data_IF_012166129305
#
_entry.id   IF_012166129305
#
_cell.length_a   1.000
_cell.length_b   1.000
_cell.length_c   1.000
_cell.angle_alpha   90.00
_cell.angle_beta   90.00
_cell.angle_gamma   90.00
#
_symmetry.space_group_name_H-M   'P 1'
#
loop_
_entity.id
_entity.type
_entity.pdbx_description
1 polymer ?
#
# COMPACT_ATOMS: atom_id res chain seq x y z
N UNK A 1 30.13 19.08 -1.02
CA UNK A 1 30.42 18.41 0.13
C UNK A 1 29.49 17.83 0.63
N UNK A 2 29.44 16.51 1.04
CA UNK A 2 28.22 16.00 1.23
C UNK A 2 29.04 15.59 2.92
N UNK A 3 28.07 15.73 3.86
CA UNK A 3 27.86 15.52 5.14
C UNK A 3 28.55 14.26 5.57
N UNK A 4 29.10 14.31 6.52
CA UNK A 4 29.41 12.71 6.74
C UNK A 4 28.61 12.37 7.38
N UNK A 5 27.93 11.21 6.75
CA UNK A 5 26.49 10.07 7.45
C UNK A 5 26.75 10.38 8.82
N UNK A 6 26.38 10.50 9.85
CA UNK A 6 26.09 9.94 11.32
C UNK A 6 26.31 8.22 11.51
N UNK A 7 27.79 8.32 12.20
CA UNK A 7 28.82 6.60 11.91
C UNK A 7 27.36 5.61 13.23
N UNK A 8 26.15 5.40 12.72
CA UNK A 8 25.37 4.45 12.72
C UNK A 8 25.67 2.77 12.57
N UNK A 9 26.88 2.94 12.11
CA UNK A 9 27.15 1.22 12.10
C UNK A 9 28.45 1.21 12.88
N UNK A 10 28.18 1.86 13.69
CA UNK A 10 29.39 1.49 15.24
C UNK A 10 28.87 0.48 16.05
N UNK A 11 27.62 0.05 16.06
CA UNK A 11 27.12 -0.76 16.94
C UNK A 11 27.48 -2.48 16.52
N UNK A 12 27.98 -2.85 15.11
CA UNK A 12 28.59 -3.93 15.09
C UNK A 12 29.86 -4.65 14.93
N UNK A 13 30.66 -4.52 15.57
CA UNK A 13 32.13 -4.83 16.23
C UNK A 13 32.09 -6.25 15.46
N UNK A 14 32.34 -6.39 14.36
CA UNK A 14 32.73 -7.63 13.65
C UNK A 14 34.71 -7.66 13.85
N UNK A 15 34.98 -8.50 14.44
CA UNK A 15 35.94 -9.33 14.36
C UNK A 15 36.42 -8.77 13.52
N UNK A 16 38.08 -8.66 13.18
CA UNK A 16 38.69 -8.18 11.77
C UNK A 16 39.15 -9.32 11.06
N UNK A 17 38.68 -10.78 11.30
CA UNK A 17 38.49 -11.82 10.85
C UNK A 17 37.31 -12.55 10.29
N UNK A 18 36.37 -11.60 10.56
CA UNK A 18 35.03 -11.61 9.76
C UNK A 18 34.69 -11.86 8.21
N UNK A 19 34.40 -12.91 7.65
CA UNK A 19 34.15 -12.80 6.33
C UNK A 19 32.90 -12.21 5.50
N UNK A 20 32.90 -12.39 4.91
CA UNK A 20 31.43 -11.64 3.57
C UNK A 20 30.27 -12.69 4.55
N UNK A 21 31.04 -14.07 4.31
CA UNK A 21 30.14 -15.32 4.32
C UNK A 21 29.56 -15.52 5.76
N UNK A 22 30.66 -14.94 6.70
CA UNK A 22 29.88 -14.88 8.80
C UNK A 22 29.10 -14.24 8.69
N UNK A 23 29.18 -12.81 7.78
CA UNK A 23 28.00 -11.54 7.54
C UNK A 23 26.59 -11.97 7.21
N UNK A 24 26.69 -13.05 5.88
CA UNK A 24 25.44 -13.14 5.74
C UNK A 24 25.03 -13.98 6.70
N UNK A 25 25.82 -15.11 7.40
CA UNK A 25 25.41 -15.95 8.67
C UNK A 25 24.97 -15.37 10.19
N UNK A 26 25.65 -14.07 10.39
CA UNK A 26 25.59 -13.28 11.16
C UNK A 26 23.56 -12.77 11.22
N UNK A 27 23.46 -12.07 9.89
CA UNK A 27 22.19 -11.53 9.99
C UNK A 27 21.34 -12.25 9.60
N UNK A 28 21.52 -13.14 9.37
CA UNK A 28 20.58 -14.79 9.15
C UNK A 28 19.89 -15.05 10.73
N UNK A 29 20.89 -15.36 11.62
CA UNK A 29 20.58 -15.87 12.73
C UNK A 29 19.78 -14.70 13.55
N UNK A 30 20.58 -13.35 13.10
CA UNK A 30 19.76 -12.15 13.79
C UNK A 30 18.21 -12.16 13.44
N UNK A 31 17.60 -12.40 11.87
CA UNK A 31 16.70 -11.96 11.53
C UNK A 31 15.57 -12.94 12.41
N UNK A 32 15.78 -14.39 12.68
CA UNK A 32 15.12 -15.35 13.05
C UNK A 32 15.20 -15.10 14.28
N UNK A 33 16.22 -14.66 15.07
CA UNK A 33 16.27 -14.54 16.45
C UNK A 33 15.17 -12.72 16.81
N UNK A 34 15.27 -12.17 15.82
CA UNK A 34 13.99 -11.36 16.09
C UNK A 34 12.67 -11.43 15.56
N UNK A 35 12.57 -11.93 14.61
CA UNK A 35 10.88 -12.36 13.77
C UNK A 35 10.59 -13.08 14.53
N UNK A 36 10.82 -14.06 15.61
CA UNK A 36 10.01 -15.02 16.73
C UNK A 36 9.72 -14.00 17.86
N UNK A 37 10.12 -13.09 18.34
CA UNK A 37 9.73 -12.12 19.06
C UNK A 37 9.61 -10.85 18.74
N UNK A 38 9.42 -10.50 17.63
CA UNK A 38 8.31 -9.58 16.86
C UNK A 38 7.28 -9.66 16.81
N UNK A 39 6.88 -11.09 16.06
CA UNK A 39 5.64 -11.70 15.60
C UNK A 39 5.01 -12.12 16.97
N UNK A 40 5.57 -12.45 17.99
CA UNK A 40 5.01 -12.19 19.42
C UNK A 40 4.04 -10.98 19.94
N UNK A 41 4.94 -10.00 20.08
CA UNK A 41 5.07 -8.83 20.34
C UNK A 41 3.80 -8.00 20.18
N UNK A 42 3.58 -8.28 18.35
CA UNK A 42 2.33 -7.96 17.17
C UNK A 42 1.02 -8.55 17.57
N UNK A 43 1.05 -10.24 17.72
CA UNK A 43 0.23 -10.96 18.15
C UNK A 43 -0.55 -10.55 19.54
N UNK A 44 0.62 -10.05 20.56
CA UNK A 44 0.25 -9.85 21.98
C UNK A 44 -0.30 -8.33 21.80
N UNK A 45 -0.36 -7.43 21.04
CA UNK A 45 -0.92 -5.99 20.82
C UNK A 45 -2.25 -5.87 20.10
N UNK A 46 -2.08 -6.79 18.96
CA UNK A 46 -3.17 -7.59 18.32
C UNK A 46 -4.63 -7.63 19.45
N UNK A 47 -3.83 -8.83 20.61
CA UNK A 47 -5.10 -9.22 21.31
C UNK A 47 -5.80 -7.85 21.55
N UNK A 48 -6.68 -8.01 21.64
CA UNK A 48 -8.01 -7.10 22.25
C UNK A 48 -7.84 -7.29 23.87
N UNK A 49 -7.16 -6.60 24.46
CA UNK A 49 -6.40 -6.49 26.13
C UNK A 49 -8.13 -6.52 26.97
N UNK A 50 -9.60 -6.38 26.10
CA UNK A 50 -10.63 -6.40 26.54
C UNK A 50 -10.82 -8.11 26.54
N UNK A 51 -11.00 -9.44 26.94
CA UNK A 51 -12.04 -10.27 26.81
C UNK A 51 -13.39 -9.68 26.40
N UNK A 52 -13.84 -9.66 25.33
CA UNK A 52 -15.49 -9.12 25.01
C UNK A 52 -16.06 -9.17 26.28
N UNK A 53 -16.17 -7.82 26.63
CA UNK A 53 -17.41 -7.88 28.05
C UNK A 53 -18.42 -8.36 27.18
N UNK A 54 -19.06 -9.63 27.61
CA UNK A 54 -20.18 -9.18 27.19
C UNK A 54 -21.68 -8.80 28.45
N UNK A 55 -20.99 -7.35 29.19
CA UNK A 55 -21.71 -6.57 29.65
C UNK A 55 -22.00 -5.27 28.63
N UNK A 56 -23.11 -5.07 28.50
CA UNK A 56 -23.32 -3.59 27.78
C UNK A 56 -22.25 -3.04 28.32
N UNK A 57 -21.67 -2.28 27.18
CA UNK A 57 -20.48 -1.40 27.08
C UNK A 57 -20.97 -0.34 28.20
N UNK A 58 -20.00 0.76 28.52
CA UNK A 58 -20.15 1.56 28.98
C UNK A 58 -20.16 2.76 28.09
N UNK A 59 -19.87 2.35 26.80
CA UNK A 59 -20.43 3.35 25.34
C UNK A 59 -21.80 3.38 25.48
N UNK A 60 -22.24 1.81 25.84
CA UNK A 60 -24.21 2.42 25.55
C UNK A 60 -24.65 3.15 27.04
N UNK A 61 -23.74 3.26 28.02
CA UNK A 61 -24.00 4.26 29.10
C UNK A 61 -23.74 5.52 28.64
N UNK A 62 -22.79 5.78 28.28
CA UNK A 62 -22.12 7.30 27.60
C UNK A 62 -23.67 8.06 26.29
N UNK A 63 -23.97 6.84 25.73
CA UNK A 63 -24.77 7.18 24.85
C UNK A 63 -25.83 7.29 25.04
N UNK A 64 -26.51 6.19 26.51
CA UNK A 64 -27.75 6.38 26.61
C UNK A 64 -28.15 8.13 27.50
N UNK A 65 -26.83 8.51 27.50
CA UNK A 65 -27.22 10.18 28.14
C UNK A 65 -27.18 11.73 27.27
N UNK A 66 -26.70 10.87 25.84
CA UNK A 66 -26.92 12.02 25.02
C UNK A 66 -28.06 12.16 24.54
N UNK A 67 -29.06 12.53 25.46
CA UNK A 67 -30.81 12.79 24.82
C UNK A 67 -30.45 13.97 23.27
N UNK A 68 -30.70 13.87 22.46
CA UNK A 68 -30.43 15.30 21.21
C UNK A 68 -31.29 16.18 21.50
N UNK A 69 -31.28 17.62 22.10
CA UNK A 69 -32.35 18.41 23.04
C UNK A 69 -33.02 19.03 21.51
N UNK A 70 -34.31 18.32 21.05
CA UNK A 70 -35.16 18.11 20.45
C UNK A 70 -35.41 17.17 19.28
N UNK A 71 -35.36 15.51 20.11
CA UNK A 71 -35.68 14.85 19.37
C UNK A 71 -37.09 14.44 19.73
N UNK A 72 -38.10 14.28 18.61
CA UNK A 72 -39.69 14.05 19.09
C UNK A 72 -39.62 12.16 19.07
N UNK A 73 -40.10 11.68 19.66
CA UNK A 73 -39.96 10.17 19.82
C UNK A 73 -40.36 9.47 18.89
N UNK A 74 -41.30 10.11 17.80
CA UNK A 74 -42.10 9.25 16.83
C UNK A 74 -40.85 9.51 15.50
N UNK A 75 -39.69 10.07 15.48
CA UNK A 75 -38.77 10.15 14.06
C UNK A 75 -37.69 8.72 14.81
N UNK A 76 -37.98 7.88 13.37
CA UNK A 76 -37.31 7.21 13.20
C UNK A 76 -35.59 6.91 14.29
N UNK A 77 -35.66 5.73 14.38
CA UNK A 77 -34.22 5.40 15.30
C UNK A 77 -32.74 5.95 14.50
N UNK A 78 -32.32 6.98 14.56
CA UNK A 78 -31.27 7.15 13.95
C UNK A 78 -30.26 6.38 14.73
N UNK A 79 -29.21 6.01 14.31
CA UNK A 79 -28.09 5.17 14.53
C UNK A 79 -26.77 6.32 14.69
N UNK A 80 -26.57 7.28 15.95
CA UNK A 80 -25.81 7.72 15.76
C UNK A 80 -23.86 7.35 15.98
N UNK A 81 -23.00 7.21 15.03
CA UNK A 81 -21.77 7.31 15.12
C UNK A 81 -20.96 8.32 15.35
N UNK A 82 -20.24 8.16 16.42
CA UNK A 82 -19.28 8.89 16.62
C UNK A 82 -18.06 8.48 15.52
N UNK A 83 -17.54 9.46 14.91
CA UNK A 83 -16.38 9.34 14.24
C UNK A 83 -15.16 10.18 14.85
N UNK A 84 -14.59 9.23 15.38
CA UNK A 84 -13.26 9.58 16.21
C UNK A 84 -11.82 10.38 15.45
N UNK A 85 -11.26 11.51 15.27
CA UNK A 85 -10.34 11.66 14.52
C UNK A 85 -9.26 11.43 15.57
N UNK A 86 -7.89 11.11 15.59
CA UNK A 86 -6.85 11.61 15.64
C UNK A 86 -5.63 12.16 15.21
N UNK A 87 -4.65 12.71 16.34
CA UNK A 87 -4.11 13.52 15.32
C UNK A 87 -2.80 12.46 15.44
N UNK A 88 -1.59 13.03 14.60
CA UNK A 88 0.16 12.14 14.04
C UNK A 88 0.19 11.54 15.84
N UNK A 89 -0.11 12.47 17.11
CA UNK A 89 0.41 12.30 18.29
C UNK A 89 0.06 10.86 18.65
N UNK A 90 -1.86 10.84 18.39
CA UNK A 90 -2.59 9.58 18.83
C UNK A 90 -3.60 10.80 19.93
N UNK A 91 -3.30 11.59 19.70
CA UNK A 91 -4.06 12.36 20.42
C UNK A 91 -5.66 12.71 19.71
N UNK A 92 -6.68 12.76 20.80
CA UNK A 92 -7.98 12.78 19.83
C UNK A 92 -8.22 14.21 19.57
N UNK A 93 -8.31 14.61 18.39
CA UNK A 93 -8.78 15.56 18.15
C UNK A 93 -10.42 16.40 19.11
N UNK A 94 -10.45 17.45 19.11
CA UNK A 94 -11.41 17.98 19.67
C UNK A 94 -13.07 18.22 18.84
N UNK A 95 -12.57 18.31 17.61
CA UNK A 95 -14.22 17.91 16.40
C UNK A 95 -14.39 16.41 16.41
N UNK A 96 -15.23 15.81 17.10
CA UNK A 96 -15.81 14.57 17.11
C UNK A 96 -17.14 14.60 16.10
N UNK A 97 -16.76 14.55 14.70
CA UNK A 97 -18.13 14.51 13.83
C UNK A 97 -19.37 13.21 14.41
N UNK A 98 -20.07 13.84 14.61
CA UNK A 98 -21.38 12.53 14.57
C UNK A 98 -22.21 12.78 13.09
N UNK A 99 -21.92 10.92 12.82
CA UNK A 99 -22.51 10.76 11.78
C UNK A 99 -23.85 10.13 12.24
N UNK A 100 -24.97 11.27 11.69
CA UNK A 100 -26.54 10.56 11.65
C UNK A 100 -26.22 9.48 10.42
N UNK A 101 -26.24 8.25 11.02
CA UNK A 101 -26.90 7.08 9.74
C UNK A 101 -28.56 6.80 9.87
N UNK A 102 -29.20 7.94 9.11
CA UNK A 102 -30.43 7.56 8.67
C UNK A 102 -30.46 5.89 8.48
N UNK A 103 -30.48 5.13 9.06
CA UNK A 103 -31.25 3.83 8.79
C UNK A 103 -32.97 4.43 8.60
N UNK A 104 -32.96 4.23 7.09
CA UNK A 104 -34.40 4.19 6.16
C UNK A 104 -34.40 2.55 6.92
N UNK A 105 -35.07 2.58 7.85
CA UNK A 105 -36.17 1.01 7.94
C UNK A 105 -37.16 1.52 7.31
N UNK A 106 -37.30 0.83 5.95
CA UNK A 106 -38.15 0.98 5.10
C UNK A 106 -39.49 0.05 5.84
N UNK A 107 -39.71 1.05 6.86
CA UNK A 107 -41.30 0.74 7.84
C UNK A 107 -42.28 0.09 7.04
N UNK A 108 -42.59 -1.02 6.65
CA UNK A 108 -43.31 -2.05 6.14
C UNK A 108 -44.91 -1.07 5.81
N UNK A 109 -44.38 -0.16 5.42
CA UNK A 109 -45.78 0.33 4.70
C UNK A 109 -46.77 -1.50 4.43
N UNK A 110 -48.28 -1.21 5.18
CA UNK A 110 -48.56 -2.36 5.15
C UNK A 110 -48.99 -3.38 4.12
N UNK A 111 -48.34 -2.83 2.85
CA UNK A 111 -48.51 -3.16 1.70
C UNK A 111 -47.40 -3.34 0.55
N UNK A 112 -46.07 -3.04 1.10
CA UNK A 112 -44.55 -3.71 0.45
C UNK A 112 -44.19 -4.18 1.61
N UNK A 113 -44.31 -5.68 1.62
CA UNK A 113 -43.59 -6.80 2.01
C UNK A 113 -42.16 -6.38 2.00
N UNK A 114 -41.16 -6.93 2.39
CA UNK A 114 -40.01 -7.05 3.10
C UNK A 114 -39.50 -8.08 1.69
N UNK A 115 -40.39 -9.05 0.92
CA UNK A 115 -40.27 -10.08 0.10
C UNK A 115 -39.62 -9.60 -1.08
N UNK A 116 -39.48 -8.78 -1.42
CA UNK A 116 -39.56 -8.31 -2.50
C UNK A 116 -38.16 -8.00 -3.61
N UNK A 117 -36.75 -7.64 -2.26
CA UNK A 117 -35.70 -7.45 -2.59
C UNK A 117 -35.01 -8.93 -3.73
N UNK A 118 -35.36 -9.50 -4.55
CA UNK A 118 -34.91 -10.30 -5.25
C UNK A 118 -33.18 -10.22 -5.46
N UNK A 119 -32.40 -10.70 -4.51
CA UNK A 119 -30.63 -10.25 -4.93
C UNK A 119 -30.53 -10.66 -5.75
N UNK A 120 -29.92 -9.56 -6.61
CA UNK A 120 -29.42 -9.43 -8.31
C UNK A 120 -28.61 -11.25 -8.37
N UNK A 121 -28.46 -11.96 -9.57
CA UNK A 121 -28.04 -13.02 -9.55
C UNK A 121 -26.19 -12.47 -9.76
N UNK A 122 -25.60 -13.85 -9.34
CA UNK A 122 -23.89 -13.38 -8.78
C UNK A 122 -23.26 -13.09 -10.42
N UNK A 123 -22.87 -11.53 -10.18
CA UNK A 123 -22.04 -11.24 -11.43
C UNK A 123 -20.47 -10.79 -11.16
N UNK A 124 -19.96 -11.52 -11.71
CA UNK A 124 -18.27 -11.13 -11.41
C UNK A 124 -17.60 -9.39 -12.51
N UNK A 125 -17.27 -8.57 -11.70
CA UNK A 125 -17.35 -7.55 -12.20
C UNK A 125 -16.40 -7.25 -13.57
N UNK A 126 -16.71 -6.64 -14.38
CA UNK A 126 -15.77 -6.79 -15.87
C UNK A 126 -15.51 -5.28 -16.25
N UNK A 127 -14.49 -5.00 -16.83
CA UNK A 127 -14.23 -3.80 -17.05
C UNK A 127 -15.24 -3.47 -18.37
N UNK A 128 -15.60 -2.30 -18.75
CA UNK A 128 -16.23 -1.98 -19.98
C UNK A 128 -15.08 -1.70 -21.07
N UNK A 129 -15.41 -2.94 -22.00
CA UNK A 129 -14.56 -2.72 -23.38
C UNK A 129 -14.74 -2.24 -24.42
N UNK A 130 -14.26 -0.76 -25.33
CA UNK A 130 -15.06 -0.87 -26.51
C UNK A 130 -14.02 -1.79 -27.46
N UNK A 131 -13.23 -2.01 -27.38
CA UNK A 131 -12.50 -2.94 -28.57
C UNK A 131 -11.89 -4.16 -27.73
N UNK A 132 -11.51 -5.69 -28.86
CA UNK A 132 -11.19 -6.43 -28.32
C UNK A 132 -9.77 -6.28 -27.80
N UNK A 133 -8.82 -6.60 -26.53
CA UNK A 133 -7.72 -6.43 -26.00
C UNK A 133 -7.23 -7.97 -26.63
N UNK A 134 -5.63 -8.04 -27.38
CA UNK A 134 -5.13 -9.47 -27.13
C UNK A 134 -3.82 -9.64 -26.30
N UNK A 135 -4.31 -10.71 -25.87
CA UNK A 135 -3.76 -11.12 -24.53
C UNK A 135 -2.66 -12.27 -25.11
N UNK A 136 -1.26 -11.74 -25.40
CA UNK A 136 -0.71 -13.00 -25.65
C UNK A 136 -0.43 -14.38 -25.12
N UNK A 137 -1.01 -15.42 -25.48
CA UNK A 137 -0.96 -16.72 -24.71
C UNK A 137 0.68 -16.84 -24.58
N UNK A 138 1.35 -16.87 -23.56
CA UNK A 138 2.59 -16.97 -22.93
C UNK A 138 2.46 -18.24 -21.87
N UNK A 139 3.04 -19.48 -22.89
CA UNK A 139 2.59 -20.84 -22.05
C UNK A 139 1.35 -21.13 -21.19
N UNK A 140 1.64 -22.52 -20.82
CA UNK A 140 0.55 -23.32 -20.29
C UNK A 140 -0.19 -22.47 -19.07
N UNK A 141 -1.82 -22.27 -19.01
CA UNK A 141 -2.03 -21.30 -18.25
C UNK A 141 -1.96 -21.56 -16.77
N UNK A 142 -1.35 -20.15 -16.31
CA UNK A 142 -0.82 -20.68 -14.43
C UNK A 142 -2.11 -19.84 -13.68
N UNK A 143 -2.88 -20.33 -12.67
CA UNK A 143 -3.49 -20.12 -11.72
C UNK A 143 -3.09 -19.01 -11.17
N UNK A 144 -3.60 -17.39 -11.37
CA UNK A 144 -2.76 -16.50 -10.17
C UNK A 144 -3.55 -16.24 -9.12
N UNK A 145 -4.75 -17.05 -8.98
CA UNK A 145 -5.52 -16.91 -7.23
C UNK A 145 -6.08 -17.83 -7.42
N UNK A 146 -7.14 -18.71 -6.35
CA UNK A 146 -8.34 -19.67 -6.01
C UNK A 146 -9.06 -18.33 -6.13
N UNK A 147 -9.88 -18.25 -7.22
CA UNK A 147 -11.39 -17.95 -6.81
C UNK A 147 -12.26 -18.61 -6.11
N UNK A 148 -13.11 -17.48 -5.14
CA UNK A 148 -13.86 -18.29 -4.20
C UNK A 148 -13.22 -18.96 -3.08
N UNK A 149 -12.20 -18.70 -2.16
CA UNK A 149 -11.64 -19.45 -1.54
C UNK A 149 -12.31 -19.69 -0.62
N UNK A 150 -13.74 -18.66 -0.01
CA UNK A 150 -14.37 -18.39 1.02
C UNK A 150 -15.69 -19.57 0.76
N UNK A 151 -15.65 -19.50 -0.60
CA UNK A 151 -17.36 -20.02 -1.17
C UNK A 151 -17.13 -21.73 -0.76
N UNK A 152 -17.80 -22.14 0.32
CA UNK A 152 -17.80 -23.70 0.15
C UNK A 152 -18.88 -24.31 -0.80
N UNK A 153 -19.62 -23.70 -1.77
CA UNK A 153 -20.34 -24.35 -2.53
C UNK A 153 -19.08 -23.99 -4.00
N UNK A 154 -18.19 -23.94 -4.16
CA UNK A 154 -17.28 -23.65 -5.58
C UNK A 154 -16.30 -25.05 -5.38
N UNK A 155 -16.50 -25.06 -6.40
CA UNK A 155 -15.33 -26.71 -6.57
C UNK A 155 -13.87 -26.63 -6.94
N UNK A 156 -13.16 -26.10 -5.78
CA UNK A 156 -11.60 -25.20 -6.17
C UNK A 156 -10.83 -26.73 -6.45
N UNK A 157 -10.77 -27.70 -6.06
CA UNK A 157 -9.91 -28.95 -6.24
C UNK A 157 -10.29 -29.22 -8.29
N UNK A 158 -10.87 -29.46 -8.86
CA UNK A 158 -11.01 -29.61 -10.01
C UNK A 158 -10.74 -28.10 -10.78
N UNK A 159 -11.12 -26.93 -10.18
CA UNK A 159 -10.55 -25.57 -11.01
C UNK A 159 -8.85 -25.90 -11.00
N UNK A 160 -9.00 -25.66 -9.51
CA UNK A 160 -7.25 -25.93 -9.72
C UNK A 160 -6.22 -26.83 -10.59
N UNK A 161 -7.15 -28.12 -10.43
CA UNK A 161 -6.57 -29.28 -11.59
C UNK A 161 -6.47 -28.55 -13.09
N UNK A 162 -7.03 -27.78 -14.05
CA UNK A 162 -7.07 -26.87 -14.65
C UNK A 162 -5.22 -26.07 -15.04
N UNK A 163 -5.17 -25.76 -14.42
CA UNK A 163 -4.02 -25.49 -14.19
C UNK A 163 -2.31 -26.13 -14.11
N UNK A 164 -1.51 -26.15 -14.47
CA UNK A 164 -0.26 -26.34 -14.44
C UNK A 164 0.72 -26.77 -13.66
N UNK A 165 0.38 -25.00 -12.95
CA UNK A 165 1.16 -24.18 -11.68
C UNK A 165 0.17 -23.02 -11.36
N UNK A 166 0.67 -22.75 -10.28
CA UNK A 166 -0.01 -21.86 -9.27
C UNK A 166 0.80 -20.71 -9.25
N UNK A 167 0.75 -19.43 -9.47
CA UNK A 167 1.59 -18.42 -9.53
C UNK A 167 2.44 -17.75 -8.16
N UNK A 168 1.28 -17.84 -7.25
CA UNK A 168 1.91 -18.24 -5.96
C UNK A 168 3.00 -19.24 -5.67
N UNK A 169 2.99 -20.43 -6.36
CA UNK A 169 4.09 -20.79 -6.02
C UNK A 169 5.38 -21.02 -6.96
N UNK A 170 5.21 -20.36 -8.20
CA UNK A 170 6.28 -20.62 -8.75
C UNK A 170 7.33 -19.73 -8.41
N UNK A 171 6.72 -18.49 -8.81
CA UNK A 171 7.96 -16.97 -8.54
C UNK A 171 7.63 -16.53 -7.09
N UNK A 172 7.24 -17.28 -5.89
CA UNK A 172 7.37 -17.16 -4.36
C UNK A 172 8.96 -16.75 -3.91
N UNK A 173 8.93 -15.40 -4.07
CA UNK A 173 10.31 -15.11 -3.21
C UNK A 173 10.14 -14.62 -2.29
N UNK A 174 10.71 -16.12 -1.27
CA UNK A 174 10.37 -15.85 0.55
C UNK A 174 10.96 -14.26 1.04
N UNK A 175 9.97 -13.49 1.33
CA UNK A 175 10.31 -12.08 1.53
C UNK A 175 11.31 -12.32 2.79
N UNK A 176 11.97 -13.32 3.70
CA UNK A 176 12.80 -13.50 4.91
C UNK A 176 13.70 -13.58 3.84
N UNK A 177 14.25 -13.92 3.09
CA UNK A 177 15.38 -14.07 2.17
C UNK A 177 15.92 -12.73 2.02
N UNK A 178 14.89 -12.47 0.97
CA UNK A 178 15.08 -10.71 0.50
C UNK A 178 15.92 -10.08 1.45
N UNK A 179 15.21 -9.58 2.41
CA UNK A 179 15.41 -8.95 3.84
C UNK A 179 16.90 -8.90 3.88
N UNK A 180 16.77 -10.64 4.70
CA UNK A 180 18.13 -11.21 4.74
C UNK A 180 19.45 -10.80 3.99
N UNK A 181 18.65 -10.65 2.61
CA UNK A 181 19.98 -10.48 1.29
C UNK A 181 20.19 -9.06 1.33
N UNK A 182 19.62 -8.17 1.42
CA UNK A 182 19.33 -6.66 1.57
C UNK A 182 19.95 -5.87 2.74
N UNK A 183 19.76 -6.98 4.14
CA UNK A 183 20.98 -6.11 5.13
C UNK A 183 22.89 -6.58 5.32
N UNK A 184 22.42 -7.89 4.42
CA UNK A 184 23.87 -8.65 4.76
C UNK A 184 24.48 -7.48 3.47
N UNK A 185 24.01 -6.84 2.08
CA UNK A 185 24.55 -6.10 1.09
C UNK A 185 24.50 -4.69 2.07
N UNK A 186 23.71 -4.09 2.48
CA UNK A 186 23.92 -2.62 3.07
C UNK A 186 25.11 -3.19 3.87
N UNK A 187 25.11 -3.98 4.95
CA UNK A 187 26.59 -4.04 5.60
C UNK A 187 27.94 -4.27 4.84
N UNK A 188 28.26 -5.38 4.04
CA UNK A 188 29.06 -5.36 3.20
C UNK A 188 29.63 -4.20 2.55
N UNK A 189 28.35 -3.19 1.57
CA UNK A 189 28.44 -1.93 1.60
C UNK A 189 29.07 -0.73 1.89
N UNK A 190 28.51 -0.59 3.49
CA UNK A 190 28.75 0.76 3.77
C UNK A 190 29.58 0.47 5.23
N UNK A 191 29.73 -0.75 5.86
CA UNK A 191 29.85 -0.88 6.79
C UNK A 191 31.80 -0.99 6.72
N UNK A 192 32.12 0.16 7.67
CA UNK A 192 33.87 0.47 7.81
C UNK A 192 34.83 -0.76 7.31
N UNK A 193 34.49 -1.84 7.84
CA UNK A 193 35.26 -2.95 7.28
C UNK A 193 35.67 -3.47 6.24
N UNK A 194 34.42 -3.02 5.63
CA UNK A 194 33.81 -4.27 4.08
C UNK A 194 34.41 -3.12 3.17
N UNK A 195 33.36 -1.51 2.76
CA UNK A 195 33.40 -0.95 2.08
C UNK A 195 33.21 -1.61 0.63
N UNK A 196 32.87 -2.49 0.31
CA UNK A 196 32.91 -3.43 -0.71
C UNK A 196 31.10 -2.57 -1.70
N UNK A 197 31.74 -2.77 -2.98
CA UNK A 197 30.89 -1.82 -4.63
C UNK A 197 29.93 -3.12 -4.89
N UNK A 198 29.36 -3.07 -5.02
CA UNK A 198 27.82 -4.19 -5.78
C UNK A 198 28.44 -5.17 -6.76
N UNK A 199 29.41 -4.55 -7.73
CA UNK A 199 30.27 -5.39 -8.45
C UNK A 199 30.96 -6.72 -7.28
N UNK A 200 31.71 -5.77 -6.54
CA UNK A 200 32.83 -6.27 -5.77
C UNK A 200 31.82 -7.69 -4.70
N UNK A 201 30.77 -7.51 -4.30
CA UNK A 201 29.72 -8.47 -3.70
C UNK A 201 29.29 -9.34 -4.24
N UNK A 202 28.51 -9.03 -5.33
CA UNK A 202 28.47 -9.56 -6.83
C UNK A 202 29.23 -10.94 -7.38
N UNK A 203 30.29 -10.69 -6.87
CA UNK A 203 31.57 -11.65 -7.55
C UNK A 203 31.83 -12.44 -6.16
N UNK A 204 31.88 -12.07 -5.07
CA UNK A 204 31.97 -12.66 -3.56
C UNK A 204 30.95 -14.13 -4.21
N UNK A 205 29.99 -14.28 -4.98
CA UNK A 205 29.23 -15.55 -5.31
C UNK A 205 28.67 -16.06 -3.68
N UNK A 206 28.10 -15.12 -2.61
CA UNK A 206 27.54 -15.83 -1.68
C UNK A 206 26.43 -16.48 -1.89
N UNK A 207 26.24 -17.31 -0.76
CA UNK A 207 25.35 -18.65 -1.25
C UNK A 207 24.20 -18.15 -1.32
N UNK A 208 23.05 -18.58 -2.63
CA UNK A 208 21.73 -18.09 -2.63
C UNK A 208 21.58 -16.32 -2.62
N UNK A 209 22.74 -15.35 -2.70
CA UNK A 209 22.80 -14.40 -2.71
C UNK A 209 22.42 -13.95 -4.11
N UNK A 210 20.91 -13.54 -4.52
CA UNK A 210 20.76 -12.80 -6.05
C UNK A 210 21.48 -11.42 -6.27
N UNK A 211 21.55 -11.48 -7.38
CA UNK A 211 22.55 -9.97 -7.92
C UNK A 211 22.11 -9.16 -7.57
N UNK A 212 22.91 -8.11 -7.20
CA UNK A 212 22.31 -7.14 -6.48
C UNK A 212 21.51 -6.02 -7.29
N UNK A 213 22.38 -5.53 -8.51
CA UNK A 213 21.60 -5.10 -9.31
C UNK A 213 22.02 -5.64 -10.88
N UNK A 214 21.26 -5.80 -11.55
CA UNK A 214 21.02 -6.73 -13.27
C UNK A 214 21.32 -5.75 -14.12
N UNK A 215 20.20 -5.09 -14.43
CA UNK A 215 19.70 -3.75 -14.63
C UNK A 215 19.51 -2.22 -13.74
N UNK A 216 18.81 -1.38 -14.33
CA UNK A 216 18.40 -0.12 -13.30
C UNK A 216 16.88 -0.38 -13.11
N UNK A 217 16.18 -1.69 -13.36
CA UNK A 217 14.80 -1.81 -13.55
C UNK A 217 15.02 -3.14 -13.09
N UNK A 218 16.16 -3.92 -12.18
CA UNK A 218 16.35 -5.59 -12.05
C UNK A 218 17.58 -5.76 -10.99
N UNK A 219 17.00 -6.90 -10.01
CA UNK A 219 17.97 -6.88 -9.06
C UNK A 219 17.51 -6.79 -7.79
N UNK A 220 18.07 -7.35 -6.43
CA UNK A 220 17.52 -7.17 -5.39
C UNK A 220 17.41 -6.08 -4.86
N UNK A 221 18.12 -4.99 -5.42
CA UNK A 221 18.08 -3.58 -4.67
C UNK A 221 16.62 -3.04 -5.30
N UNK A 222 16.29 -3.24 -6.53
CA UNK A 222 14.89 -2.97 -7.50
C UNK A 222 14.21 -3.71 -6.55
N UNK A 223 14.31 -5.31 -6.68
CA UNK A 223 13.12 -5.94 -6.33
C UNK A 223 12.48 -5.30 -4.65
N UNK A 224 13.41 -5.52 -3.46
CA UNK A 224 12.99 -4.62 -2.44
C UNK A 224 12.26 -3.12 -2.51
N UNK A 225 12.62 -2.57 -3.61
CA UNK A 225 12.14 -0.75 -3.88
C UNK A 225 10.55 -1.12 -3.66
N UNK A 226 10.48 -2.13 -4.29
CA UNK A 226 8.41 -2.03 -4.94
C UNK A 226 7.73 -2.77 -3.52
N UNK A 227 8.75 -2.72 -2.54
CA UNK A 227 8.26 -3.54 -1.71
C UNK A 227 8.11 -2.87 -0.34
N UNK A 228 7.32 -2.83 0.54
CA UNK A 228 6.91 -2.05 2.16
C UNK A 228 8.22 -2.33 3.12
N UNK A 229 8.83 -1.38 3.34
CA UNK A 229 9.95 -1.87 3.90
C UNK A 229 9.67 -2.56 5.74
N UNK A 230 10.11 -4.07 6.11
CA UNK A 230 10.06 -4.27 6.99
C UNK A 230 11.16 -3.91 8.07
N UNK A 231 10.10 -3.08 9.05
CA UNK A 231 11.23 -2.25 10.32
C UNK A 231 11.67 -3.85 10.93
N UNK A 232 12.75 -4.52 10.52
CA UNK A 232 13.51 -5.23 11.33
C UNK A 232 15.10 -4.85 11.88
N UNK A 233 15.15 -4.99 13.18
CA UNK A 233 16.86 -4.92 13.95
C UNK A 233 16.68 -3.49 14.84
N UNK A 234 17.57 -3.35 15.54
CA UNK A 234 18.09 -2.42 16.62
C UNK A 234 18.17 -1.54 16.15
N UNK A 235 18.53 -1.25 14.79
CA UNK A 235 18.65 0.44 14.13
C UNK A 235 17.43 1.35 14.35
N UNK A 236 16.40 0.97 14.50
CA UNK A 236 15.11 1.66 14.39
C UNK A 236 15.03 2.75 15.89
N UNK A 237 16.13 2.33 16.88
CA UNK A 237 16.13 3.30 18.10
C UNK A 237 16.26 4.50 18.11
N UNK A 238 16.77 5.07 17.09
CA UNK A 238 17.23 6.58 16.91
C UNK A 238 16.14 7.26 16.29
N UNK A 239 14.92 7.17 15.97
CA UNK A 239 13.56 7.59 15.32
C UNK A 239 12.95 9.13 16.34
N UNK A 240 13.88 9.90 16.32
CA UNK A 240 13.59 11.03 16.79
C UNK A 240 13.86 12.05 15.52
N UNK A 241 14.17 11.02 14.16
CA UNK A 241 14.15 11.97 13.03
C UNK A 241 13.87 11.53 12.03
N UNK A 242 12.91 10.46 11.72
CA UNK A 242 11.88 9.55 10.74
C UNK A 242 13.17 9.06 9.97
N UNK A 243 14.21 8.87 9.72
CA UNK A 243 15.18 8.31 8.65
C UNK A 243 15.53 7.23 9.29
N UNK A 244 14.59 5.90 8.58
CA UNK A 244 14.18 4.38 8.55
C UNK A 244 15.48 3.88 7.40
N UNK A 245 16.62 3.41 7.91
CA UNK A 245 17.86 2.83 7.30
C UNK A 245 17.65 1.57 6.47
N UNK A 246 16.60 1.43 5.83
CA UNK A 246 16.11 0.03 5.15
C UNK A 246 15.29 0.46 4.36
N UNK A 247 14.45 2.11 4.51
CA UNK A 247 14.09 2.45 3.11
C UNK A 247 15.01 4.00 2.73
N UNK A 248 16.30 4.20 3.09
CA UNK A 248 17.23 5.20 3.18
C UNK A 248 17.84 4.30 2.58
N UNK A 249 18.59 3.12 2.66
CA UNK A 249 19.37 2.28 2.01
C UNK A 249 19.13 2.19 0.60
N UNK A 250 17.54 1.57 0.54
CA UNK A 250 17.38 1.23 -0.71
C UNK A 250 16.98 2.84 -1.45
N UNK A 251 16.73 3.78 -1.14
CA UNK A 251 16.63 5.22 -1.52
C UNK A 251 17.76 6.20 -1.93
N UNK A 252 18.71 5.61 -0.74
CA UNK A 252 19.86 6.51 -1.44
C UNK A 252 20.57 5.43 -2.67
N UNK A 253 21.03 4.12 -2.90
CA UNK A 253 20.90 3.60 -3.93
C UNK A 253 20.06 3.62 -5.44
N UNK A 254 18.90 4.83 -5.46
CA UNK A 254 18.33 5.32 -5.76
C UNK A 254 18.49 6.76 -6.25
N UNK A 255 18.29 7.02 -5.16
CA UNK A 255 18.99 8.80 -5.32
C UNK A 255 20.28 9.08 -5.62
N UNK A 256 20.71 8.50 -5.75
CA UNK A 256 22.23 8.52 -6.08
C UNK A 256 22.76 8.32 -7.97
N UNK A 257 20.96 7.99 -8.47
CA UNK A 257 21.06 7.83 -9.71
C UNK A 257 21.02 9.00 -10.41
N UNK A 258 22.15 9.67 -11.20
CA UNK A 258 22.00 10.75 -11.81
C UNK A 258 20.72 10.16 -13.21
N UNK A 259 20.49 9.01 -13.05
CA UNK A 259 19.06 8.25 -13.89
C UNK A 259 18.14 8.75 -13.56
N UNK A 260 17.58 9.18 -12.65
CA UNK A 260 16.41 9.76 -12.05
C UNK A 260 15.91 11.03 -12.50
N UNK A 261 16.97 11.68 -12.81
CA UNK A 261 17.01 13.33 -13.52
C UNK A 261 17.01 12.82 -14.98
N UNK A 262 16.10 13.40 -15.47
CA UNK A 262 15.89 13.57 -17.42
C UNK A 262 16.94 14.87 -17.11
N UNK A 263 18.34 14.43 -18.15
CA UNK A 263 18.73 15.06 -18.96
C UNK A 263 18.72 15.84 -20.67
N UNK A 264 17.25 15.53 -20.57
CA UNK A 264 16.65 16.28 -21.54
C UNK A 264 15.71 17.49 -21.83
N UNK A 265 16.06 18.77 -22.15
CA UNK A 265 15.29 19.39 -21.68
C UNK A 265 13.98 19.83 -22.07
N UNK A 266 14.10 19.00 -23.42
CA UNK A 266 12.25 19.08 -23.77
C UNK A 266 11.28 18.14 -23.24
N UNK A 267 11.92 17.37 -22.26
CA UNK A 267 11.33 15.78 -21.12
C UNK A 267 11.03 16.99 -20.05
N UNK A 268 11.84 17.88 -19.63
CA UNK A 268 11.60 18.71 -18.45
C UNK A 268 10.49 20.03 -18.55
N UNK A 269 10.84 20.39 -19.70
CA UNK A 269 9.71 21.13 -20.27
C UNK A 269 8.19 21.18 -20.75
N UNK A 270 8.37 20.04 -21.32
CA UNK A 270 7.14 19.34 -21.32
C UNK A 270 6.20 18.99 -19.98
N UNK A 271 7.27 18.69 -19.02
CA UNK A 271 6.69 18.31 -17.82
C UNK A 271 6.20 19.69 -17.02
N UNK A 272 7.25 20.57 -17.02
CA UNK A 272 6.70 21.72 -16.10
C UNK A 272 5.91 22.33 -17.33
N UNK A 273 5.31 21.95 -18.42
CA UNK A 273 4.15 22.79 -18.91
C UNK A 273 2.57 21.90 -18.55
N UNK A 274 2.59 20.65 -18.21
CA UNK A 274 1.40 19.84 -17.92
C UNK A 274 1.35 20.42 -16.12
N UNK A 275 2.10 20.64 -15.92
CA UNK A 275 2.53 21.22 -14.19
C UNK A 275 1.62 22.25 -13.72
N UNK A 276 1.83 23.67 -15.00
CA UNK A 276 1.64 24.47 -15.05
C UNK A 276 -0.08 24.52 -15.21
N UNK A 277 -0.33 23.56 -15.96
CA UNK A 277 -2.00 23.40 -16.14
C UNK A 277 -2.36 23.10 -15.15
N UNK A 278 -2.04 21.28 -14.33
CA UNK A 278 -2.65 21.03 -13.62
C UNK A 278 -1.28 20.31 -12.53
N UNK A 279 -1.00 21.37 -11.86
CA UNK A 279 -0.02 21.23 -10.64
C UNK A 279 -0.41 19.87 -9.85
N UNK A 280 -1.61 19.39 -9.24
CA UNK A 280 -2.33 18.34 -8.68
C UNK A 280 -2.47 16.74 -9.13
N UNK A 281 -1.62 16.83 -10.48
CA UNK A 281 -1.75 15.97 -11.36
C UNK A 281 -0.66 14.86 -10.74
N UNK A 282 -1.68 13.59 -10.52
CA UNK A 282 -0.78 12.60 -9.60
C UNK A 282 0.59 11.87 -10.55
N UNK A 283 1.75 11.80 -10.24
CA UNK A 283 2.93 11.27 -11.09
C UNK A 283 2.23 10.00 -11.73
N UNK A 284 1.64 9.30 -11.63
CA UNK A 284 1.44 7.88 -12.44
C UNK A 284 0.68 8.81 -13.60
N UNK A 285 -0.23 9.47 -13.81
CA UNK A 285 -0.88 10.09 -14.59
C UNK A 285 -0.21 10.91 -15.56
N UNK A 286 0.99 11.79 -14.96
CA UNK A 286 1.99 11.85 -15.46
C UNK A 286 3.17 11.62 -16.33
N UNK A 287 3.18 10.18 -15.46
CA UNK A 287 4.06 9.05 -16.36
C UNK A 287 3.84 8.74 -17.53
N UNK A 288 2.63 8.55 -17.42
CA UNK A 288 1.58 8.21 -18.92
C UNK A 288 1.77 9.04 -19.89
N UNK A 289 1.40 10.76 -19.45
CA UNK A 289 1.79 11.65 -20.25
C UNK A 289 2.97 11.68 -21.14
N UNK A 290 3.94 11.91 -20.02
CA UNK A 290 5.15 12.27 -20.62
C UNK A 290 6.05 10.63 -20.98
N UNK A 291 5.74 9.55 -21.25
CA UNK A 291 5.42 8.05 -21.36
C UNK A 291 7.31 7.75 -20.90
N UNK A 292 7.20 8.16 -19.74
CA UNK A 292 8.62 7.87 -18.56
C UNK A 292 8.06 7.11 -17.35
N UNK A 293 8.77 6.57 -16.78
CA UNK A 293 8.73 5.99 -15.23
C UNK A 293 8.33 6.63 -14.52
N UNK A 294 7.28 6.46 -13.34
CA UNK A 294 6.87 7.29 -12.70
C UNK A 294 7.13 7.95 -11.76
N UNK A 295 8.45 7.28 -11.01
CA UNK A 295 9.63 7.36 -10.15
C UNK A 295 10.32 8.88 -10.57
N UNK A 296 11.04 8.57 -12.00
CA UNK A 296 11.50 9.43 -12.08
C UNK A 296 10.36 10.65 -12.95
N UNK A 297 9.46 10.40 -13.13
CA UNK A 297 8.80 11.39 -12.71
C UNK A 297 8.18 12.41 -11.80
N UNK A 298 8.38 11.60 -10.56
CA UNK A 298 8.32 12.11 -9.26
C UNK A 298 9.30 12.96 -8.92
N UNK A 299 10.35 12.50 -8.95
CA UNK A 299 11.57 12.79 -8.91
C UNK A 299 11.89 14.55 -9.14
N UNK A 300 11.21 14.32 -10.80
CA UNK A 300 11.52 15.38 -11.82
C UNK A 300 11.08 16.49 -11.29
N UNK A 301 9.46 16.19 -10.53
CA UNK A 301 8.31 16.92 -10.47
C UNK A 301 9.06 17.47 -9.14
N UNK A 302 9.41 16.87 -7.87
CA UNK A 302 10.21 17.26 -7.09
C UNK A 302 11.17 18.77 -6.89
N UNK A 303 12.01 18.16 -8.23
CA UNK A 303 12.73 19.15 -8.26
C UNK A 303 12.46 20.47 -8.86
N UNK A 304 11.31 20.59 -9.73
CA UNK A 304 10.57 21.18 -10.34
C UNK A 304 9.57 22.99 -10.03
N UNK A 305 9.19 21.59 -8.93
CA UNK A 305 8.04 22.37 -7.56
C UNK A 305 7.86 21.28 -6.49
N UNK A 306 8.93 22.07 -5.34
CA UNK A 306 9.20 21.37 -4.36
C UNK A 306 7.54 21.53 -3.71
N UNK A 307 7.51 20.76 -2.71
CA UNK A 307 6.26 20.65 -2.11
C UNK A 307 6.26 21.48 -0.89
N UNK A 308 7.12 22.12 -0.43
CA UNK A 308 6.79 23.56 0.34
C UNK A 308 6.23 25.15 -0.70
N UNK A 309 6.54 24.34 -2.50
CA UNK A 309 5.81 25.71 -2.94
C UNK A 309 4.15 25.07 -3.41
N UNK A 310 4.08 24.25 -2.87
CA UNK A 310 2.25 24.23 -3.29
C UNK A 310 1.76 24.35 -1.79
N UNK A 311 1.47 25.38 -2.01
CA UNK A 311 0.66 26.34 -0.79
C UNK A 311 -0.84 25.43 -0.98
N UNK A 312 -1.41 25.37 0.40
CA UNK A 312 -2.41 24.61 1.05
C UNK A 312 -3.70 25.35 1.15
N UNK A 313 -3.60 26.48 -0.29
CA UNK A 313 -4.66 27.24 -0.41
C UNK A 313 -6.15 27.04 -0.78
N UNK A 314 -6.12 25.13 -0.67
CA UNK A 314 -7.63 24.81 -1.26
C UNK A 314 -8.29 23.80 -0.37
N UNK A 315 -8.80 24.16 0.80
CA UNK A 315 -10.02 23.25 1.14
C UNK A 315 -10.75 24.53 2.31
N UNK A 316 -11.06 25.99 2.47
CA UNK A 316 -11.57 26.48 3.47
C UNK A 316 -13.48 26.79 2.95
N UNK A 317 -13.46 26.15 1.46
CA UNK A 317 -14.84 26.05 0.79
C UNK A 317 -15.54 24.72 1.44
N UNK A 318 -16.85 24.68 1.90
CA UNK A 318 -17.38 23.80 2.31
C UNK A 318 -17.87 22.55 0.93
N UNK A 319 -17.79 21.31 1.07
CA UNK A 319 -17.77 20.70 -0.20
C UNK A 319 -19.47 20.88 -0.96
N UNK A 320 -18.83 21.79 -2.36
CA UNK A 320 -20.26 21.93 -2.87
C UNK A 320 -20.58 20.25 -3.51
N UNK A 321 -21.85 20.11 -3.03
CA UNK A 321 -22.05 18.69 -3.50
C UNK A 321 -23.46 18.85 -4.43
N UNK A 322 -22.77 18.83 -5.53
CA UNK A 322 -23.87 18.22 -6.89
C UNK A 322 -24.26 17.88 -6.44
N UNK A 323 -26.16 18.35 -6.34
CA UNK A 323 -27.42 17.09 -6.74
C UNK A 323 -27.06 16.13 -7.47
N UNK A 324 -26.94 14.75 -7.47
CA UNK A 324 -27.15 13.75 -8.28
C UNK A 324 -28.77 14.10 -9.00
N UNK A 325 -28.72 14.51 -9.73
CA UNK A 325 -30.23 14.75 -10.09
C UNK A 325 -29.89 13.79 -11.24
N UNK A 326 -31.11 12.61 -10.82
CA UNK A 326 -31.75 11.42 -11.58
C UNK A 326 -31.81 11.54 -12.85
N UNK A 327 -30.93 10.02 -13.05
CA UNK A 327 -31.16 9.61 -13.92
C UNK A 327 -32.96 8.70 -14.53
N UNK A 328 -33.78 9.27 -13.99
CA UNK A 328 -35.35 8.88 -13.61
C UNK A 328 -36.29 9.90 -14.97
N UNK A 329 -35.64 9.70 -16.27
CA UNK A 329 -36.48 10.27 -17.15
C UNK A 329 -36.03 9.63 -18.77
N UNK A 330 -35.93 8.12 -18.67
CA UNK A 330 -35.86 7.54 -20.25
C UNK A 330 -37.34 5.99 -20.00
N UNK A 331 -37.93 6.24 -19.75
CA UNK A 331 -39.41 5.34 -19.99
C UNK A 331 -39.80 5.54 -21.40
N UNK A 332 -39.48 4.06 -21.98
CA UNK A 332 -40.31 3.94 -23.38
C UNK A 332 -39.81 4.59 -24.41
N UNK A 333 -39.21 4.22 -25.28
CA UNK A 333 -39.89 3.80 -26.67
C UNK A 333 -38.92 3.01 -27.08
N UNK A 334 -38.61 1.99 -27.74
CA UNK A 334 -38.68 0.96 -28.88
C UNK A 334 -37.34 -0.18 -28.13
N UNK A 335 -37.41 -1.39 -27.80
CA UNK A 335 -36.75 -2.13 -27.87
C UNK A 335 -37.92 -3.58 -27.81
N UNK A 336 -38.31 -3.41 -29.23
CA UNK A 336 -39.09 -4.64 -30.03
C UNK A 336 -38.92 -4.44 -31.59
N UNK A 337 -37.56 -5.09 -32.02
CA UNK A 337 -37.36 -5.36 -33.11
C UNK A 337 -35.67 -6.30 -33.49
N UNK A 338 -35.75 -6.78 -32.72
CA UNK A 338 -34.47 -8.49 -33.03
C UNK A 338 -34.90 -9.09 -32.14
N UNK A 339 -36.10 -10.34 -32.87
CA UNK A 339 -36.45 -11.54 -32.78
C UNK A 339 -37.42 -12.12 -33.62
N UNK A 340 -36.76 -12.19 -35.04
CA UNK A 340 -37.39 -13.42 -36.08
C UNK A 340 -36.63 -13.74 -36.86
#
# INVERSE_FOLDING_TARGET
MATPEPDFLATHHFPPSTTPQDVLKIVWDKFYHWDGRACRALLDDLRSEQPSRNGPSELENALGSITPYGAQPDDVANEFFAVLDYDENGDQLEETGLLAVSIVEDEPSSTWTVNHWKPNPRYMACTPLSANIYVPHEGPPNCSFPPFSDDPTFNLAPFLALYSRFAWQWDFKDPDYEMIHLETTRILHYHPHFQLTFEEIDDLNLPSLPKIRRTADSGLVWESYQRDPLLWTDYVVSLDRGEVLSLDFVAACYSNLNYLHWQDSEDLEMLRNILKLSPDALPCDLAVICRKPCDQVFANRKSLFPDEDILEERCTDPPIRFPITHFADVKDANYKAWAT
#
